data_IF_637681594808
#
_entry.id   IF_637681594808
#
_cell.length_a   1.000
_cell.length_b   1.000
_cell.length_c   1.000
_cell.angle_alpha   90.00
_cell.angle_beta   90.00
_cell.angle_gamma   90.00
#
_symmetry.space_group_name_H-M   'P 1'
#
loop_
_entity.id
_entity.type
_entity.pdbx_description
1 polymer ?
#
# COMPACT_ATOMS: atom_id res chain seq x y z
N UNK A 1 -20.16 6.16 35.93
CA UNK A 1 -20.74 7.45 35.61
C UNK A 1 -20.10 7.85 34.35
N UNK A 2 -20.68 9.20 33.84
CA UNK A 2 -20.59 9.88 32.09
C UNK A 2 -18.99 9.68 32.61
N UNK A 3 -18.12 9.72 33.28
CA UNK A 3 -17.31 10.59 33.26
C UNK A 3 -16.40 8.52 33.03
N UNK A 4 -17.13 8.07 33.67
CA UNK A 4 -15.93 6.09 33.39
C UNK A 4 -16.43 5.96 32.11
N UNK A 5 -17.39 6.17 31.44
CA UNK A 5 -17.75 6.00 30.06
C UNK A 5 -16.92 6.71 29.36
N UNK A 6 -16.99 8.13 29.32
CA UNK A 6 -16.01 8.89 28.40
C UNK A 6 -14.28 8.26 28.43
N UNK A 7 -13.92 7.87 29.77
CA UNK A 7 -12.69 6.95 29.80
C UNK A 7 -12.20 6.29 29.29
N UNK A 8 -13.56 4.99 29.13
CA UNK A 8 -13.71 3.99 28.34
C UNK A 8 -13.50 4.05 27.55
N UNK A 9 -14.17 5.04 26.32
CA UNK A 9 -14.21 5.38 25.12
C UNK A 9 -12.98 5.87 24.42
N UNK A 10 -12.04 6.92 25.33
CA UNK A 10 -11.07 7.84 25.26
C UNK A 10 -10.11 6.20 25.08
N UNK A 11 -10.30 5.19 26.14
CA UNK A 11 -9.20 4.01 26.09
C UNK A 11 -9.10 3.01 25.33
N UNK A 12 -10.17 2.95 24.28
CA UNK A 12 -10.76 2.36 22.96
C UNK A 12 -10.38 3.38 21.80
N UNK A 13 -9.53 4.47 22.05
CA UNK A 13 -9.11 5.25 20.63
C UNK A 13 -11.02 6.38 20.27
N UNK A 14 -12.28 6.05 20.81
CA UNK A 14 -13.02 6.30 19.86
C UNK A 14 -13.44 7.60 20.47
N UNK A 15 -12.87 8.10 21.51
CA UNK A 15 -13.17 10.03 21.39
C UNK A 15 -11.88 10.13 21.91
N UNK A 16 -11.57 11.32 21.33
CA UNK A 16 -10.16 12.15 21.67
C UNK A 16 -10.37 13.39 22.39
N UNK A 17 -9.90 13.60 23.69
CA UNK A 17 -9.84 15.04 24.24
C UNK A 17 -8.82 15.89 24.22
N UNK A 18 -9.48 17.29 23.72
CA UNK A 18 -8.47 18.38 23.71
C UNK A 18 -8.18 19.07 24.64
N UNK A 19 -7.31 19.59 25.39
CA UNK A 19 -6.79 20.10 26.48
C UNK A 19 -7.60 21.39 26.16
N UNK A 20 -8.51 22.11 26.23
CA UNK A 20 -9.36 23.24 26.15
C UNK A 20 -10.33 23.34 25.52
N UNK A 21 -10.70 22.14 24.89
CA UNK A 21 -11.22 22.29 23.46
C UNK A 21 -12.42 21.34 23.48
N UNK A 22 -12.97 20.58 24.57
CA UNK A 22 -13.74 18.89 25.12
C UNK A 22 -13.14 18.01 24.39
N UNK A 23 -14.33 17.04 24.31
CA UNK A 23 -14.25 15.36 23.79
C UNK A 23 -15.31 15.43 22.88
N UNK A 24 -14.31 14.76 21.51
CA UNK A 24 -14.85 14.73 20.54
C UNK A 24 -14.34 13.41 19.77
N UNK A 25 -16.00 13.13 19.03
CA UNK A 25 -16.00 11.94 18.09
C UNK A 25 -14.50 11.39 17.42
N UNK A 26 -13.63 10.41 17.50
CA UNK A 26 -12.95 10.02 16.53
C UNK A 26 -13.29 9.30 15.45
N UNK A 27 -12.90 10.01 14.43
CA UNK A 27 -13.43 9.57 13.16
C UNK A 27 -12.52 8.70 12.69
N UNK A 28 -11.09 9.03 12.96
CA UNK A 28 -9.95 8.12 12.30
C UNK A 28 -9.97 7.08 13.83
N UNK A 29 -10.74 5.73 13.38
CA UNK A 29 -10.30 4.91 14.35
C UNK A 29 -8.91 3.81 13.82
N UNK A 30 -8.95 3.94 13.35
CA UNK A 30 -7.35 3.40 12.16
C UNK A 30 -5.97 3.83 12.70
N UNK A 31 -5.74 5.10 13.73
CA UNK A 31 -4.73 5.33 13.84
C UNK A 31 -4.16 4.49 14.99
N UNK A 32 -5.22 4.09 16.03
CA UNK A 32 -4.53 3.40 17.50
C UNK A 32 -3.77 2.01 16.82
N UNK A 33 -4.49 1.30 15.85
CA UNK A 33 -3.80 -0.14 15.28
C UNK A 33 -2.57 -0.10 14.37
N UNK A 34 -2.37 1.25 13.34
CA UNK A 34 -1.42 1.54 12.96
C UNK A 34 -0.06 2.00 13.27
N UNK A 35 -0.05 2.45 15.19
CA UNK A 35 1.49 3.06 15.39
C UNK A 35 1.77 1.83 15.77
N UNK A 36 1.33 0.93 16.70
CA UNK A 36 2.38 -0.35 16.98
C UNK A 36 2.95 -0.98 16.12
N UNK A 37 2.25 -0.87 14.93
CA UNK A 37 2.45 -2.14 13.87
C UNK A 37 3.30 -1.38 12.96
N UNK A 38 3.75 0.28 13.26
CA UNK A 38 4.53 0.77 12.36
C UNK A 38 5.59 1.05 13.14
N UNK A 39 6.00 0.94 14.49
CA UNK A 39 7.09 1.04 15.55
C UNK A 39 7.62 -0.88 15.13
N UNK A 40 6.57 -1.65 15.61
CA UNK A 40 7.30 -3.08 14.99
C UNK A 40 8.19 -3.34 13.39
N UNK A 41 7.53 -2.35 12.50
CA UNK A 41 7.79 -2.98 11.10
C UNK A 41 9.42 -1.85 11.02
N UNK A 42 9.64 -0.66 11.54
CA UNK A 42 11.00 0.19 11.77
C UNK A 42 11.87 -0.33 12.33
N UNK A 43 11.89 -1.10 12.87
CA UNK A 43 12.57 -1.98 13.99
C UNK A 43 13.41 -2.99 13.16
N UNK A 44 12.66 -3.91 12.12
CA UNK A 44 12.41 -5.04 11.73
C UNK A 44 12.27 -4.75 10.18
N UNK A 45 13.58 -4.55 9.45
CA UNK A 45 13.40 -3.95 7.85
C UNK A 45 13.46 -5.38 7.30
N UNK A 46 13.43 -6.69 7.29
CA UNK A 46 13.19 -8.12 7.08
C UNK A 46 11.66 -7.69 6.67
N UNK A 47 10.49 -7.25 7.45
CA UNK A 47 9.35 -6.87 7.43
C UNK A 47 8.22 -6.74 6.25
N UNK A 48 9.48 -5.74 5.52
CA UNK A 48 9.18 -5.29 4.37
C UNK A 48 8.51 -6.38 3.20
N UNK A 49 9.22 -7.88 3.77
CA UNK A 49 8.68 -8.64 2.60
C UNK A 49 7.39 -9.89 3.26
N UNK A 50 7.47 -10.03 4.43
CA UNK A 50 5.65 -9.78 5.55
C UNK A 50 4.97 -8.51 5.18
N UNK A 51 5.15 -8.06 4.64
CA UNK A 51 4.14 -6.21 4.03
C UNK A 51 3.69 -7.26 2.85
N UNK A 52 4.78 -7.15 2.04
CA UNK A 52 4.31 -7.65 0.39
C UNK A 52 3.54 -9.05 0.65
N UNK A 53 3.78 -9.99 1.13
CA UNK A 53 3.00 -11.40 1.39
C UNK A 53 1.48 -11.00 2.06
N UNK A 54 1.46 -9.97 2.83
CA UNK A 54 0.36 -9.21 3.60
C UNK A 54 -0.50 -8.80 2.33
N UNK A 55 0.18 -7.76 1.37
CA UNK A 55 -0.64 -7.22 0.33
C UNK A 55 -0.93 -8.34 -0.42
N UNK A 56 0.18 -9.13 -0.89
CA UNK A 56 -0.46 -10.56 -2.04
C UNK A 56 -1.66 -11.07 -1.52
N UNK A 57 -1.88 -11.04 -0.43
CA UNK A 57 -3.61 -11.82 0.38
C UNK A 57 -4.80 -11.10 0.28
N UNK A 58 -4.61 -10.05 0.43
CA UNK A 58 -5.33 -8.86 0.31
C UNK A 58 -5.98 -7.75 -0.69
N UNK A 59 -4.84 -7.18 -1.24
CA UNK A 59 -4.88 -6.95 -2.85
C UNK A 59 -5.48 -7.90 -4.20
N UNK A 60 -4.99 -9.43 -3.89
CA UNK A 60 -5.57 -9.93 -4.90
C UNK A 60 -7.21 -10.32 -4.78
N UNK A 61 -7.82 -10.60 -2.91
CA UNK A 61 -8.99 -10.59 -3.36
C UNK A 61 -10.04 -9.42 -2.98
N UNK A 62 -9.09 -8.39 -2.67
CA UNK A 62 -10.16 -6.85 -3.16
C UNK A 62 -10.29 -6.88 -4.54
N UNK A 63 -9.45 -6.84 -5.65
CA UNK A 63 -9.53 -7.19 -6.80
C UNK A 63 -10.46 -8.14 -7.60
N UNK A 64 -10.41 -9.40 -7.00
CA UNK A 64 -11.13 -10.29 -7.06
C UNK A 64 -13.15 -9.59 -6.94
N UNK A 65 -13.02 -9.76 -5.83
CA UNK A 65 -14.13 -9.06 -5.35
C UNK A 65 -15.05 -7.52 -5.92
N UNK A 66 -13.97 -6.75 -6.33
CA UNK A 66 -14.24 -5.77 -6.53
C UNK A 66 -14.56 -5.92 -8.63
N UNK A 67 -13.78 -6.87 -9.10
CA UNK A 67 -14.35 -7.07 -10.52
C UNK A 67 -15.82 -8.10 -10.22
N UNK A 68 -15.98 -8.59 -9.22
CA UNK A 68 -17.49 -9.33 -9.47
C UNK A 68 -18.48 -8.61 -8.40
N UNK A 69 -18.22 -7.41 -8.11
CA UNK A 69 -19.46 -6.81 -7.43
C UNK A 69 -19.21 -5.03 -7.18
N UNK A 70 -18.19 -4.44 -8.37
CA UNK A 70 -17.82 -3.15 -8.10
C UNK A 70 -19.20 -2.62 -9.23
N UNK A 71 -20.26 -1.63 -8.66
CA UNK A 71 -20.87 -0.75 -9.28
C UNK A 71 -20.42 -0.01 -10.84
N UNK A 72 -20.89 0.59 -11.94
CA UNK A 72 -20.49 1.40 -12.53
C UNK A 72 -19.65 2.85 -12.04
N UNK A 73 -20.07 3.08 -11.10
CA UNK A 73 -19.50 4.20 -10.60
C UNK A 73 -18.30 3.72 -9.62
N UNK A 74 -18.13 2.77 -9.06
CA UNK A 74 -16.69 2.35 -8.46
C UNK A 74 -16.17 2.37 -9.62
N UNK A 75 -16.60 1.76 -11.23
CA UNK A 75 -15.31 1.25 -12.09
C UNK A 75 -15.12 2.96 -12.78
N UNK A 76 -15.95 3.73 -12.62
CA UNK A 76 -15.07 5.01 -13.29
C UNK A 76 -14.61 5.84 -12.49
N UNK A 77 -14.66 5.46 -10.98
CA UNK A 77 -13.41 5.89 -10.07
C UNK A 77 -12.27 5.52 -9.99
N UNK A 78 -12.84 4.21 -9.88
CA UNK A 78 -11.14 3.21 -10.40
C UNK A 78 -10.81 3.91 -11.69
N UNK A 79 -10.77 4.29 -12.80
CA UNK A 79 -11.07 4.71 -14.01
C UNK A 79 -10.41 6.43 -13.83
N UNK A 80 -10.65 6.96 -13.20
CA UNK A 80 -10.27 8.47 -12.53
C UNK A 80 -9.13 7.91 -11.61
N UNK A 81 -8.49 7.20 -10.92
CA UNK A 81 -7.40 7.11 -10.34
C UNK A 81 -6.12 6.70 -10.83
N UNK A 82 -7.00 5.99 -11.83
CA UNK A 82 -5.81 4.93 -12.55
C UNK A 82 -5.73 6.12 -13.75
N UNK A 83 -6.09 6.74 -14.05
CA UNK A 83 -5.70 8.38 -15.21
C UNK A 83 -4.77 8.87 -13.79
N UNK A 84 -5.04 9.10 -13.03
CA UNK A 84 -4.40 9.86 -12.12
C UNK A 84 -2.73 9.34 -11.88
N UNK A 85 -2.78 8.20 -11.93
CA UNK A 85 -1.59 7.70 -11.44
C UNK A 85 -0.36 8.05 -12.77
N UNK A 86 -1.57 7.63 -14.02
CA UNK A 86 -0.58 7.86 -15.80
C UNK A 86 0.16 9.13 -15.54
N UNK A 87 -0.94 10.26 -14.84
CA UNK A 87 -0.61 11.97 -15.48
C UNK A 87 0.92 11.93 -13.99
N UNK A 88 0.48 11.59 -12.86
CA UNK A 88 1.68 11.97 -11.80
C UNK A 88 2.77 10.75 -12.79
N UNK A 89 3.21 10.06 -12.89
CA UNK A 89 4.16 8.97 -13.17
C UNK A 89 4.46 10.21 -14.59
N UNK A 90 3.88 10.29 -15.37
CA UNK A 90 4.60 11.26 -16.44
C UNK A 90 5.45 12.93 -15.68
N UNK A 91 4.22 13.19 -14.26
CA UNK A 91 5.00 14.43 -13.75
C UNK A 91 6.62 14.02 -13.27
N UNK A 92 7.20 12.63 -13.04
CA UNK A 92 8.17 12.27 -12.56
C UNK A 92 8.19 12.87 -10.66
N UNK A 93 7.04 13.11 -10.13
CA UNK A 93 6.45 13.20 -9.04
C UNK A 93 6.88 12.20 -8.36
N UNK A 94 7.54 11.78 -7.16
CA UNK A 94 7.11 9.98 -6.65
C UNK A 94 6.04 10.08 -5.29
N UNK A 95 6.14 11.31 -5.38
CA UNK A 95 5.44 11.58 -4.07
C UNK A 95 4.01 11.58 -4.53
N UNK A 96 3.47 12.34 -5.02
CA UNK A 96 2.18 12.09 -6.04
C UNK A 96 1.75 10.92 -6.48
N UNK A 97 2.62 10.36 -7.43
CA UNK A 97 2.62 8.92 -7.86
C UNK A 97 2.20 7.69 -6.61
N UNK A 98 2.78 8.15 -5.38
CA UNK A 98 2.35 7.21 -4.52
C UNK A 98 1.35 7.49 -3.86
N UNK A 99 0.64 8.43 -3.84
CA UNK A 99 -0.48 9.24 -3.39
C UNK A 99 -1.44 8.84 -4.30
N UNK A 100 -1.23 8.72 -5.32
CA UNK A 100 -2.16 8.30 -6.63
C UNK A 100 -1.97 6.72 -6.59
N UNK A 101 -1.61 6.01 -6.52
CA UNK A 101 -1.42 4.14 -6.37
C UNK A 101 -2.20 4.06 -4.84
N UNK A 102 -1.91 5.13 -4.23
CA UNK A 102 -2.60 4.91 -2.62
C UNK A 102 -4.63 4.65 -2.44
N UNK A 103 -4.65 5.72 -3.73
CA UNK A 103 -6.13 6.19 -3.57
C UNK A 103 -6.90 5.45 -4.61
N UNK A 104 -5.77 4.69 -5.90
CA UNK A 104 -6.32 3.79 -6.71
C UNK A 104 -6.72 2.52 -5.76
N UNK A 105 -5.64 2.33 -5.05
CA UNK A 105 -6.16 1.06 -4.48
C UNK A 105 -7.09 0.63 -3.40
N UNK A 106 -7.57 2.11 -2.87
CA UNK A 106 -8.28 2.13 -2.01
C UNK A 106 -9.82 1.99 -3.01
N UNK A 107 -9.95 2.84 -3.56
CA UNK A 107 -11.45 2.72 -5.00
C UNK A 107 -11.71 1.38 -5.31
N UNK A 108 -10.05 0.52 -5.28
CA UNK A 108 -10.32 -1.01 -5.64
C UNK A 108 -11.01 -1.57 -4.64
N UNK A 109 -10.35 -1.55 -3.50
CA UNK A 109 -11.03 -2.08 -2.01
C UNK A 109 -12.53 -1.33 -1.72
N UNK A 110 -13.21 -0.54 -2.19
CA UNK A 110 -13.96 0.33 -1.77
C UNK A 110 -15.26 -0.05 -2.47
N UNK A 111 -14.60 -1.03 -3.81
CA UNK A 111 -15.68 -1.68 -4.88
C UNK A 111 -15.27 -3.03 -4.20
N UNK A 112 -15.20 -3.45 -3.90
CA UNK A 112 -14.87 -5.12 -3.53
C UNK A 112 -16.38 -4.82 -2.69
N UNK A 113 -16.63 -3.92 -2.30
CA UNK A 113 -18.27 -4.36 -1.08
C UNK A 113 -17.82 -5.28 0.19
N UNK A 114 -16.38 -5.59 0.42
CA UNK A 114 -16.59 -6.08 2.00
C UNK A 114 -15.89 -4.97 2.66
N UNK A 115 -16.67 -4.47 3.64
CA UNK A 115 -16.41 -3.56 5.01
C UNK A 115 -15.04 -3.75 5.84
N UNK A 116 -15.01 -5.33 5.92
CA UNK A 116 -13.91 -6.10 6.73
C UNK A 116 -12.78 -5.56 6.03
N UNK A 117 -12.67 -5.95 4.77
CA UNK A 117 -11.24 -5.87 3.83
C UNK A 117 -11.19 -4.49 3.83
N UNK A 118 -12.22 -3.50 3.66
CA UNK A 118 -11.81 -2.14 3.93
C UNK A 118 -11.61 -1.20 4.89
N UNK A 119 -12.30 -1.55 6.01
CA UNK A 119 -11.54 -1.68 7.42
C UNK A 119 -9.59 -2.16 7.32
N UNK A 120 -9.70 -3.02 7.25
CA UNK A 120 -8.07 -3.52 7.70
C UNK A 120 -7.13 -2.92 6.54
N UNK A 121 -7.50 -2.52 5.45
CA UNK A 121 -6.77 -1.95 4.40
C UNK A 121 -6.45 -0.59 4.36
N UNK A 122 -7.77 0.33 5.21
CA UNK A 122 -7.34 1.26 5.82
C UNK A 122 -6.80 1.26 7.06
N UNK A 123 -6.66 0.53 8.00
CA UNK A 123 -5.59 0.47 9.09
C UNK A 123 -4.40 0.41 8.94
N UNK A 124 -4.19 -0.40 7.58
CA UNK A 124 -2.49 -0.45 6.92
C UNK A 124 -2.36 0.53 6.17
N UNK A 125 -3.14 1.10 5.44
CA UNK A 125 -2.87 2.72 4.75
C UNK A 125 -1.46 3.55 4.99
N UNK A 126 -0.86 3.80 5.92
CA UNK A 126 0.14 4.40 6.18
C UNK A 126 1.14 3.98 5.87
N UNK A 127 1.47 2.55 6.34
CA UNK A 127 2.23 1.22 5.97
C UNK A 127 2.03 0.98 4.85
N UNK A 128 1.50 1.11 4.43
CA UNK A 128 1.30 0.73 2.42
C UNK A 128 1.84 2.18 1.61
N UNK A 129 1.71 3.09 2.27
CA UNK A 129 1.76 4.50 1.48
C UNK A 129 3.44 4.13 1.66
N UNK A 130 3.98 4.14 3.07
CA UNK A 130 5.61 3.82 3.03
C UNK A 130 5.86 3.01 2.22
N UNK A 131 5.55 1.85 1.81
CA UNK A 131 6.10 0.91 1.15
C UNK A 131 6.37 1.36 0.06
N UNK A 132 4.96 1.93 -0.56
CA UNK A 132 5.23 2.12 -2.22
C UNK A 132 5.93 3.32 -2.40
N UNK A 133 6.31 4.22 -1.87
CA UNK A 133 7.12 5.40 -1.70
C UNK A 133 8.91 4.71 -1.87
N UNK A 134 9.08 3.61 -0.66
CA UNK A 134 10.49 3.06 -0.91
C UNK A 134 10.74 2.27 -2.16
N UNK A 135 10.05 1.71 -2.44
CA UNK A 135 9.54 0.48 -3.63
C UNK A 135 10.01 1.60 -4.45
N UNK A 136 9.24 2.45 -4.94
CA UNK A 136 9.33 3.41 -6.05
C UNK A 136 10.62 4.17 -5.91
N UNK A 137 11.67 4.53 -4.89
CA UNK A 137 13.12 4.89 -5.17
C UNK A 137 13.71 3.74 -5.43
N UNK A 138 13.44 2.48 -4.85
CA UNK A 138 13.71 1.97 -5.87
C UNK A 138 14.09 1.50 -7.02
N UNK A 139 12.48 1.41 -7.95
CA UNK A 139 12.47 0.81 -9.40
C UNK A 139 12.97 2.08 -9.92
N UNK A 140 12.61 3.32 -9.76
CA UNK A 140 13.00 4.50 -10.52
C UNK A 140 14.74 5.01 -10.97
N UNK A 141 14.98 3.87 -10.27
CA UNK A 141 16.85 3.72 -11.28
C UNK A 141 17.00 3.03 -12.16
N UNK A 142 15.57 2.24 -12.59
CA UNK A 142 15.43 1.69 -13.19
C UNK A 142 14.08 1.55 -14.53
N UNK A 143 13.97 2.55 -15.53
CA UNK A 143 13.07 2.90 -16.42
C UNK A 143 12.29 1.49 -17.08
N UNK A 144 12.87 0.63 -16.94
CA UNK A 144 11.95 -0.65 -18.03
C UNK A 144 11.58 -1.38 -16.53
N UNK A 145 12.11 -1.23 -15.68
CA UNK A 145 11.39 -1.63 -14.32
C UNK A 145 9.72 -1.01 -14.19
N UNK A 146 9.95 0.36 -14.15
CA UNK A 146 8.88 1.27 -13.46
C UNK A 146 7.36 0.78 -14.91
N UNK A 147 8.06 0.66 -16.17
CA UNK A 147 7.20 0.57 -17.22
C UNK A 147 6.73 -1.01 -16.76
N UNK A 148 7.35 -1.44 -16.60
CA UNK A 148 6.56 -3.27 -16.26
C UNK A 148 5.45 -3.05 -15.49
N UNK A 149 5.97 -2.35 -14.49
CA UNK A 149 4.92 -1.72 -12.86
C UNK A 149 4.08 -1.33 -13.48
N UNK A 150 3.66 -0.07 -14.39
CA UNK A 150 2.19 0.38 -14.99
C UNK A 150 1.45 -0.60 -16.06
N UNK A 151 2.51 -1.53 -16.61
CA UNK A 151 1.79 -2.35 -17.59
C UNK A 151 0.99 -3.83 -16.74
N UNK A 152 1.43 -4.02 -15.37
CA UNK A 152 1.14 -4.97 -14.62
C UNK A 152 -0.10 -4.02 -13.70
N UNK A 153 -0.32 -3.04 -13.43
CA UNK A 153 -1.32 -2.29 -13.02
C UNK A 153 -2.42 -2.29 -14.22
N UNK A 154 -2.16 -1.90 -15.23
CA UNK A 154 -3.06 -1.81 -16.37
C UNK A 154 -3.76 -3.12 -16.09
N UNK A 155 -3.20 -4.30 -16.25
CA UNK A 155 -3.95 -5.42 -16.62
C UNK A 155 -5.12 -5.73 -15.14
N UNK A 156 -4.55 -5.22 -14.04
CA UNK A 156 -5.25 -5.54 -13.11
C UNK A 156 -6.16 -4.71 -13.32
N UNK A 157 -6.20 -3.77 -13.51
CA UNK A 157 -7.57 -2.55 -14.10
C UNK A 157 -8.95 -3.03 -15.19
N UNK A 158 -7.79 -3.47 -15.98
CA UNK A 158 -8.87 -4.18 -17.37
C UNK A 158 -9.63 -4.92 -17.15
N UNK A 159 -8.96 -5.96 -15.87
CA UNK A 159 -9.90 -7.29 -15.60
C UNK A 159 -10.57 -6.71 -14.33
N UNK A 160 -10.65 -5.56 -13.82
CA UNK A 160 -11.32 -5.46 -12.71
C UNK A 160 -12.96 -4.65 -13.82
N UNK A 161 -12.46 -3.69 -14.94
CA UNK A 161 -13.03 -3.50 -15.46
C UNK A 161 -14.24 -4.23 -16.28
N UNK A 162 -13.75 -5.07 -16.88
CA UNK A 162 -14.10 -6.36 -18.08
C UNK A 162 -14.83 -7.46 -17.06
N UNK A 163 -14.65 -7.16 -15.49
CA UNK A 163 -15.98 -7.91 -14.47
C UNK A 163 -15.26 -9.50 -14.73
N UNK A 164 -13.61 -9.24 -14.66
CA UNK A 164 -13.27 -10.96 -15.00
C UNK A 164 -12.78 -11.21 -13.81
N UNK A 165 -13.23 -11.57 -12.20
CA UNK A 165 -12.82 -11.61 -11.26
C UNK A 165 -11.55 -12.87 -10.65
N UNK A 166 -11.65 -13.68 -11.59
CA UNK A 166 -10.21 -14.45 -11.38
C UNK A 166 -8.98 -14.06 -12.27
N UNK A 167 -9.12 -13.22 -13.35
CA UNK A 167 -8.00 -12.45 -13.83
C UNK A 167 -7.29 -11.78 -12.83
N UNK A 168 -8.39 -11.02 -12.80
CA UNK A 168 -7.95 -8.97 -11.60
C UNK A 168 -7.14 -9.93 -10.79
N UNK A 169 -7.56 -10.88 -9.64
CA UNK A 169 -6.93 -11.67 -8.47
C UNK A 169 -5.12 -12.18 -9.20
N UNK A 170 -5.18 -12.73 -10.48
CA UNK A 170 -4.07 -13.39 -10.97
C UNK A 170 -3.33 -12.32 -11.59
N UNK A 171 -3.59 -11.13 -12.02
CA UNK A 171 -3.13 -9.87 -12.17
C UNK A 171 -2.51 -9.21 -11.20
N UNK A 172 -3.30 -8.89 -9.98
CA UNK A 172 -2.74 -8.55 -8.57
C UNK A 172 -1.63 -9.42 -8.35
N UNK A 173 -1.40 -10.48 -7.87
CA UNK A 173 -0.73 -11.69 -7.82
C UNK A 173 0.46 -11.71 -8.40
N UNK A 174 0.28 -11.60 -10.18
CA UNK A 174 1.68 -10.91 -10.83
C UNK A 174 2.02 -9.83 -10.84
N UNK A 175 1.88 -8.38 -10.35
CA UNK A 175 1.87 -7.60 -10.22
C UNK A 175 2.58 -7.47 -8.69
N UNK A 176 2.37 -7.97 -7.77
CA UNK A 176 3.41 -7.95 -6.33
C UNK A 176 4.44 -9.09 -6.50
N UNK A 177 4.14 -10.12 -7.23
CA UNK A 177 5.11 -11.37 -7.20
C UNK A 177 6.59 -10.26 -7.94
N UNK A 178 6.42 -9.53 -9.07
CA UNK A 178 6.98 -9.21 -9.81
C UNK A 178 7.82 -7.74 -9.05
N UNK A 179 7.04 -7.28 -8.13
CA UNK A 179 7.55 -5.84 -7.57
C UNK A 179 8.37 -6.81 -6.34
N UNK A 180 8.33 -8.34 -5.49
CA UNK A 180 8.96 -8.90 -4.99
C UNK A 180 9.96 -9.43 -5.46
N UNK A 181 10.26 -10.43 -6.81
CA UNK A 181 11.26 -10.53 -7.51
C UNK A 181 12.30 -9.53 -7.68
N UNK A 182 12.01 -7.83 -8.00
CA UNK A 182 13.07 -6.45 -8.11
C UNK A 182 13.56 -6.34 -6.55
N UNK A 183 12.35 -6.37 -5.96
CA UNK A 183 13.28 -5.72 -4.54
C UNK A 183 14.26 -7.16 -3.89
N UNK A 184 14.23 -8.27 -4.10
CA UNK A 184 14.97 -9.66 -3.73
C UNK A 184 16.21 -9.27 -4.54
N UNK A 185 15.93 -8.90 -5.71
CA UNK A 185 17.06 -8.41 -6.86
C UNK A 185 18.24 -7.45 -6.00
N UNK A 186 17.42 -5.96 -5.97
CA UNK A 186 18.22 -5.04 -5.50
C UNK A 186 19.25 -5.21 -4.64
N UNK A 187 18.30 -5.80 -3.21
CA UNK A 187 19.43 -6.54 -2.12
C UNK A 187 19.95 -7.29 -2.30
N UNK A 188 20.27 -7.93 -2.83
CA UNK A 188 20.71 -9.45 -3.15
C UNK A 188 22.38 -7.99 -4.05
N UNK A 189 21.81 -7.29 -5.08
CA UNK A 189 23.06 -6.20 -5.50
C UNK A 189 23.60 -5.36 -4.30
N UNK A 190 22.95 -4.75 -3.39
CA UNK A 190 23.61 -3.91 -2.64
C UNK A 190 24.39 -4.38 -1.69
N UNK A 191 23.84 -5.79 -0.95
CA UNK A 191 24.71 -6.74 -0.29
C UNK A 191 26.09 -7.54 -0.76
N UNK A 192 25.76 -7.49 -2.37
CA UNK A 192 27.11 -7.55 -2.96
C UNK A 192 28.51 -6.63 -2.73
N UNK A 193 27.50 -5.49 -3.20
CA UNK A 193 28.40 -4.00 -3.46
C UNK A 193 28.83 -3.93 -2.13
N UNK A 194 28.14 -3.45 -1.08
CA UNK A 194 28.91 -3.85 0.67
C UNK A 194 30.16 -4.24 1.02
N UNK A 195 29.43 -6.10 0.67
CA UNK A 195 30.82 -6.43 0.86
C UNK A 195 31.97 -6.55 -0.08
N UNK A 196 31.98 -5.99 -1.42
CA UNK A 196 33.06 -5.73 -2.20
C UNK A 196 33.75 -4.12 -1.61
N UNK A 197 32.96 -3.09 -1.00
CA UNK A 197 33.53 -2.45 -0.09
C UNK A 197 34.45 -2.34 0.74
N UNK A 198 33.42 -3.49 1.65
CA UNK A 198 34.87 -3.53 2.99
C UNK A 198 36.07 -4.62 2.61
N UNK A 199 36.04 -5.25 1.44
CA UNK A 199 36.95 -5.68 1.23
C UNK A 199 38.38 -5.04 0.66
N UNK A 200 37.47 -3.79 -0.36
CA UNK A 200 38.45 -2.62 -0.44
C UNK A 200 39.19 -2.09 0.33
N UNK A 201 38.43 -1.90 1.41
CA UNK A 201 38.73 -1.18 2.71
C UNK A 201 39.64 -2.07 3.84
N UNK A 202 39.51 -3.39 3.86
CA UNK A 202 40.78 -3.89 4.66
C UNK A 202 42.10 -3.98 3.71
N UNK A 203 41.95 -3.98 2.46
CA UNK A 203 43.13 -3.92 1.95
C UNK A 203 44.11 -2.69 1.84
N UNK A 204 43.43 -1.59 2.44
CA UNK A 204 44.40 -0.63 2.66
C UNK A 204 44.98 -0.27 3.59
N UNK A 205 44.53 -0.93 4.94
CA UNK A 205 45.19 -0.92 6.44
C UNK A 205 46.14 -2.11 6.14
#
# INVERSE_FOLDING_TARGET
>A
SLREAILRLEGKGLLLRRQGGGTFVQTNLWQSLSDPLSELLADHPESQFDLLETRHALEGITAYYAALRGTDEDFQRIRTYHEQIETAQASGDRTVEAEAVMQYQMAVTEASHNVVLLHLLRCMSPLLEQNVRQNFELLYSRREMLERVSNHRASIFDAIVAREPEKAREASHRHLAFIEDVLLELDREHSRRERSLRLLQQRKD
#
